data_IF_849938136682
#
_entry.id   IF_849938136682
#
_cell.length_a   1.000
_cell.length_b   1.000
_cell.length_c   1.000
_cell.angle_alpha   90.00
_cell.angle_beta   90.00
_cell.angle_gamma   90.00
#
_symmetry.space_group_name_H-M   'P 1'
#
loop_
_entity.id
_entity.type
_entity.pdbx_description
1 polymer ?
#
# COMPACT_ATOMS: atom_id res chain seq x y z
N UNK A 1 -12.49 16.29 16.08
CA UNK A 1 -12.53 15.33 14.84
C UNK A 1 -11.46 14.59 15.64
N UNK A 2 -12.71 13.57 16.05
CA UNK A 2 -11.71 12.10 16.25
C UNK A 2 -10.99 11.78 15.06
N UNK A 3 -9.98 11.13 15.61
CA UNK A 3 -8.91 10.46 14.69
C UNK A 3 -9.54 9.14 14.11
N UNK A 4 -8.37 9.13 13.23
CA UNK A 4 -9.12 7.24 12.13
C UNK A 4 -7.94 6.69 13.33
N UNK A 5 -8.43 5.53 13.87
CA UNK A 5 -7.49 4.63 14.99
C UNK A 5 -7.38 3.39 13.58
N UNK A 6 -5.75 2.97 13.52
CA UNK A 6 -5.24 1.89 12.49
C UNK A 6 -5.92 0.76 13.18
N UNK A 7 -5.78 0.61 14.28
CA UNK A 7 -6.02 -0.29 14.81
C UNK A 7 -7.55 -1.14 15.11
N UNK A 8 -8.62 -0.32 15.33
CA UNK A 8 -9.83 -0.03 15.58
C UNK A 8 -10.53 -0.20 13.94
N UNK A 9 -10.37 0.74 13.49
CA UNK A 9 -11.17 0.91 11.95
C UNK A 9 -11.04 0.78 10.88
N UNK A 10 -9.07 0.26 10.48
CA UNK A 10 -8.87 -0.47 9.62
C UNK A 10 -8.46 -2.21 9.62
N UNK A 11 -8.41 -2.22 8.75
CA UNK A 11 -7.85 -3.72 8.31
C UNK A 11 -6.30 -3.53 7.79
N UNK A 12 -5.43 -4.44 8.01
CA UNK A 12 -3.92 -4.41 7.33
C UNK A 12 -4.01 -5.72 6.31
N UNK A 13 -4.08 -5.23 5.42
CA UNK A 13 -3.89 -6.33 3.92
C UNK A 13 -2.39 -5.99 3.42
N UNK A 14 -2.11 -7.29 2.63
CA UNK A 14 -0.99 -7.21 1.72
C UNK A 14 -1.44 -6.47 0.16
N UNK A 15 -0.74 -5.41 0.07
CA UNK A 15 -1.10 -4.84 -1.28
C UNK A 15 -1.55 -5.22 -2.80
N UNK A 16 -2.25 -5.00 -3.33
CA UNK A 16 -2.70 -6.12 -4.64
C UNK A 16 -3.60 -5.31 -5.70
N UNK A 17 -3.44 -6.25 -6.54
CA UNK A 17 -4.62 -5.62 -7.94
C UNK A 17 -6.20 -5.80 -7.25
N UNK A 18 -6.17 -6.74 -6.45
CA UNK A 18 -8.13 -6.77 -5.79
C UNK A 18 -7.90 -5.87 -4.73
N UNK A 19 -7.24 -5.06 -3.96
CA UNK A 19 -7.76 -4.00 -3.06
C UNK A 19 -7.41 -2.82 -3.90
N UNK A 20 -6.97 -2.78 -4.91
CA UNK A 20 -6.95 -1.84 -5.88
C UNK A 20 -8.16 -1.67 -6.24
N UNK A 21 -8.57 -2.51 -6.74
CA UNK A 21 -10.35 -2.63 -7.49
C UNK A 21 -11.28 -2.46 -6.17
N UNK A 22 -11.35 -2.90 -5.35
CA UNK A 22 -12.10 -2.72 -4.18
C UNK A 22 -12.39 -1.58 -3.15
N UNK A 23 -10.97 -0.99 -3.37
CA UNK A 23 -11.35 0.64 -2.96
C UNK A 23 -11.25 1.69 -3.68
N UNK A 24 -11.33 3.06 -2.85
CA UNK A 24 -11.21 4.00 -3.91
C UNK A 24 -9.83 4.29 -3.92
N UNK A 25 -9.77 4.85 -5.55
CA UNK A 25 -7.99 5.37 -5.86
C UNK A 25 -7.59 6.24 -4.85
N UNK A 26 -6.41 5.32 -4.01
CA UNK A 26 -5.39 6.10 -3.22
C UNK A 26 -4.31 7.01 -3.86
N UNK A 27 -4.15 8.49 -2.85
CA UNK A 27 -3.20 9.33 -2.63
C UNK A 27 -2.45 9.83 -1.54
N UNK A 28 -1.64 10.26 -1.48
CA UNK A 28 -0.58 10.50 -0.08
C UNK A 28 -0.37 11.64 -0.65
N UNK A 29 -0.55 12.29 -1.83
CA UNK A 29 -0.45 14.12 -1.82
C UNK A 29 1.11 13.64 -2.53
N UNK A 30 2.02 12.61 -2.22
CA UNK A 30 3.34 12.58 -3.39
C UNK A 30 3.52 11.85 -4.46
N UNK A 31 3.70 12.67 -5.63
CA UNK A 31 3.52 11.91 -7.10
C UNK A 31 4.37 10.53 -7.25
N UNK A 32 5.67 10.82 -6.72
CA UNK A 32 6.50 9.87 -6.73
C UNK A 32 6.46 8.38 -5.94
N UNK A 33 5.42 8.57 -4.43
CA UNK A 33 4.80 7.51 -4.00
C UNK A 33 3.80 6.91 -4.57
N UNK A 34 3.06 8.00 -5.09
CA UNK A 34 1.44 7.28 -5.54
C UNK A 34 1.96 6.35 -6.40
N UNK A 35 2.97 7.09 -7.62
CA UNK A 35 3.64 6.13 -8.78
C UNK A 35 4.03 4.90 -8.70
N UNK A 36 5.06 4.73 -7.81
CA UNK A 36 5.51 3.73 -7.22
C UNK A 36 4.53 2.45 -6.65
N UNK A 37 3.50 3.18 -5.92
CA UNK A 37 2.32 2.07 -5.06
C UNK A 37 1.58 1.41 -6.36
N UNK A 38 1.24 2.62 -7.67
CA UNK A 38 0.55 2.41 -8.31
C UNK A 38 0.95 1.21 -9.27
N UNK A 39 2.26 1.39 -9.77
CA UNK A 39 3.03 0.98 -11.18
C UNK A 39 3.67 -0.13 -10.42
N UNK A 40 4.90 0.03 -9.65
CA UNK A 40 6.04 -0.66 -9.73
C UNK A 40 5.61 -1.47 -8.41
N UNK A 41 5.12 -1.29 -7.25
CA UNK A 41 5.07 -1.75 -5.96
C UNK A 41 4.58 -3.51 -6.44
N UNK A 42 4.10 -4.01 -7.38
CA UNK A 42 3.95 -5.52 -7.81
C UNK A 42 5.15 -5.73 -8.73
N UNK A 43 6.21 -5.09 -9.62
CA UNK A 43 7.36 -5.38 -10.12
C UNK A 43 8.30 -5.55 -8.68
N UNK A 44 8.16 -5.00 -7.72
CA UNK A 44 8.66 -5.32 -7.10
C UNK A 44 9.15 -6.26 -5.88
N UNK A 45 7.76 -6.45 -5.97
CA UNK A 45 7.25 -7.91 -5.05
C UNK A 45 7.32 -9.14 -5.77
N UNK A 46 7.63 -8.75 -7.28
CA UNK A 46 7.74 -9.98 -8.29
C UNK A 46 9.36 -10.71 -8.38
N UNK A 47 10.17 -9.24 -8.22
CA UNK A 47 11.71 -9.63 -7.99
C UNK A 47 11.63 -9.82 -6.58
N UNK A 48 11.13 -10.14 -5.96
CA UNK A 48 11.65 -10.31 -4.53
C UNK A 48 12.31 -8.90 -3.74
N UNK A 49 12.25 -7.89 -4.02
CA UNK A 49 13.11 -6.73 -3.53
C UNK A 49 11.72 -6.21 -2.37
N UNK A 50 10.70 -6.35 -2.42
CA UNK A 50 9.79 -5.75 -1.35
C UNK A 50 8.87 -6.48 -1.29
N UNK A 51 7.57 -6.38 0.14
CA UNK A 51 6.73 -6.83 0.48
C UNK A 51 5.87 -5.41 0.35
N UNK A 52 4.81 -4.65 0.08
CA UNK A 52 3.91 -3.57 0.16
C UNK A 52 2.49 -4.27 0.71
N UNK A 53 2.10 -3.58 2.25
CA UNK A 53 0.94 -3.59 3.03
C UNK A 53 0.35 -2.81 2.66
N UNK A 54 -1.02 -2.28 2.70
CA UNK A 54 -2.05 -1.67 2.97
C UNK A 54 -2.90 -1.35 4.54
N UNK A 55 -2.90 -0.41 5.06
CA UNK A 55 -4.28 -0.36 6.00
C UNK A 55 -5.59 0.31 5.22
N UNK A 56 -6.60 -0.59 5.15
CA UNK A 56 -8.03 -0.26 4.27
C UNK A 56 -9.06 0.03 5.75
N UNK A 57 -9.82 1.15 5.54
CA UNK A 57 -10.82 1.24 5.89
C UNK A 57 -12.27 0.29 6.12
N UNK A 58 -12.67 -0.22 6.98
CA UNK A 58 -13.62 -1.64 7.41
C UNK A 58 -15.15 -0.90 6.98
N UNK A 59 -15.29 0.46 6.88
CA UNK A 59 -16.36 1.11 6.01
C UNK A 59 -16.38 1.13 4.36
N UNK A 60 -17.54 0.98 3.64
CA UNK A 60 -18.05 1.09 2.42
C UNK A 60 -18.63 2.69 2.41
N UNK A 61 -17.66 2.99 1.37
CA UNK A 61 -16.63 2.68 0.46
C UNK A 61 -15.16 2.74 1.07
N UNK A 62 -14.49 1.14 0.78
CA UNK A 62 -13.16 1.22 1.25
C UNK A 62 -12.44 1.83 0.68
N UNK A 63 -11.08 2.39 1.99
CA UNK A 63 -10.29 3.75 1.94
C UNK A 63 -9.21 3.05 1.98
N UNK A 64 -8.36 3.06 1.34
CA UNK A 64 -6.66 2.99 1.72
C UNK A 64 -6.04 4.18 2.29
N UNK A 65 -5.79 3.86 3.47
CA UNK A 65 -5.65 5.46 4.77
C UNK A 65 -3.85 5.56 4.76
N UNK A 66 -3.23 4.41 4.41
CA UNK A 66 -1.74 3.93 4.93
C UNK A 66 -0.88 3.00 3.94
N UNK A 67 0.40 3.16 3.27
CA UNK A 67 1.06 1.79 2.60
C UNK A 67 2.31 2.17 2.99
N UNK A 68 2.86 1.12 3.27
CA UNK A 68 4.19 0.63 3.38
C UNK A 68 4.94 -0.55 2.70
N UNK A 69 6.46 -0.18 1.68
CA UNK A 69 7.04 -1.39 1.60
C UNK A 69 7.99 -1.50 2.85
N UNK A 70 8.08 -2.91 2.99
CA UNK A 70 9.10 -3.83 3.64
C UNK A 70 9.97 -4.52 2.55
N UNK A 71 11.58 -4.42 2.86
CA UNK A 71 12.22 -4.78 2.12
C UNK A 71 13.28 -5.00 2.81
N UNK A 72 13.97 -6.51 2.73
CA UNK A 72 15.39 -6.22 3.66
C UNK A 72 16.69 -5.72 3.26
N UNK A 73 17.22 -5.08 3.62
CA UNK A 73 18.42 -3.99 3.53
C UNK A 73 19.55 -4.49 2.86
N UNK A 74 19.68 -5.67 2.58
CA UNK A 74 20.81 -6.56 1.91
C UNK A 74 20.64 -7.43 0.59
N UNK A 75 19.17 -6.73 0.06
CA UNK A 75 18.54 -6.86 -1.11
C UNK A 75 18.94 -5.99 -2.32
N UNK A 76 19.60 -5.59 -2.90
CA UNK A 76 20.33 -5.25 -3.93
C UNK A 76 19.63 -5.08 -5.26
N UNK A 77 19.33 -4.44 -5.87
CA UNK A 77 19.09 -4.68 -7.38
C UNK A 77 20.31 -4.84 -8.22
N UNK A 78 20.26 -5.98 -9.33
CA UNK A 78 21.18 -5.91 -10.02
C UNK A 78 21.74 -4.79 -11.04
N UNK A 79 21.98 -3.12 -10.89
CA UNK A 79 22.23 -2.79 -12.13
C UNK A 79 23.28 -2.71 -12.89
#
# INVERSE_FOLDING_TARGET
>A
MDGISLYDDCVMLAYNKEVRRNCLPFTCGENDLDDFFLNDADLYADELLGKTYCWVTAEIPHRIVALFTLSNDSIKTRL
#
